data_IF_191612366898
#
_entry.id   IF_191612366898
#
_cell.length_a   1.000
_cell.length_b   1.000
_cell.length_c   1.000
_cell.angle_alpha   90.00
_cell.angle_beta   90.00
_cell.angle_gamma   90.00
#
_symmetry.space_group_name_H-M   'P 1'
#
loop_
_entity.id
_entity.type
_entity.pdbx_description
1 polymer ?
#
# COMPACT_ATOMS: atom_id res chain seq x y z
N UNK A 1 9.24 9.49 17.57
CA UNK A 1 8.12 9.02 18.31
C UNK A 1 7.13 8.80 17.50
N UNK A 2 6.21 9.64 16.74
CA UNK A 2 5.39 9.02 16.00
C UNK A 2 5.31 8.44 15.12
N UNK A 3 6.43 8.19 14.28
CA UNK A 3 6.90 7.00 13.44
C UNK A 3 7.35 5.98 13.58
N UNK A 4 7.94 5.80 14.65
CA UNK A 4 8.03 4.57 15.60
C UNK A 4 6.47 4.36 16.01
N UNK A 5 5.88 5.15 16.31
CA UNK A 5 4.43 4.25 16.98
C UNK A 5 3.75 3.64 15.74
N UNK A 6 3.85 4.66 14.61
CA UNK A 6 3.11 3.96 13.66
C UNK A 6 3.87 2.79 12.73
N UNK A 7 4.91 2.46 13.00
CA UNK A 7 5.54 1.03 12.17
C UNK A 7 5.77 -0.05 13.67
N UNK A 8 5.49 0.58 14.78
CA UNK A 8 4.98 -0.40 15.85
C UNK A 8 3.28 -1.00 15.78
N UNK A 9 2.46 -0.22 15.58
CA UNK A 9 1.29 -0.94 15.00
C UNK A 9 0.98 -1.53 13.79
N UNK A 10 1.82 -1.06 13.20
CA UNK A 10 1.97 -1.74 11.68
C UNK A 10 2.86 -3.21 12.00
N UNK A 11 3.71 -3.54 12.52
CA UNK A 11 4.05 -4.65 13.29
C UNK A 11 3.45 -5.45 13.86
N UNK A 12 2.10 -4.44 14.75
CA UNK A 12 1.41 -6.03 15.46
C UNK A 12 0.24 -6.29 14.79
N UNK A 13 0.21 -5.11 13.52
CA UNK A 13 -1.06 -5.61 12.81
C UNK A 13 -0.73 -7.11 11.83
N UNK A 14 0.36 -7.14 11.41
CA UNK A 14 0.89 -8.45 11.17
C UNK A 14 1.16 -9.96 11.43
N UNK A 15 0.96 -9.86 12.68
CA UNK A 15 1.60 -10.92 13.52
C UNK A 15 0.31 -11.73 12.95
N UNK A 16 -0.94 -12.14 12.98
CA UNK A 16 -2.38 -12.84 12.21
C UNK A 16 -1.81 -13.18 10.82
N UNK A 17 -1.13 -12.24 9.75
CA UNK A 17 -0.95 -12.60 8.43
C UNK A 17 0.06 -13.63 8.42
N UNK A 18 1.24 -13.34 9.34
CA UNK A 18 2.92 -14.14 9.92
C UNK A 18 2.35 -15.50 10.03
N UNK A 19 2.05 -15.58 11.11
CA UNK A 19 1.96 -16.84 11.67
C UNK A 19 1.48 -18.19 11.05
N UNK A 20 0.07 -17.89 10.39
CA UNK A 20 0.19 -19.14 9.63
C UNK A 20 0.77 -19.61 8.18
N UNK A 21 1.70 -18.86 7.78
CA UNK A 21 2.55 -18.61 6.72
C UNK A 21 3.96 -18.84 6.79
N UNK A 22 4.53 -18.85 8.46
CA UNK A 22 6.00 -19.28 8.50
C UNK A 22 6.63 -20.49 8.44
N UNK A 23 5.29 -21.77 7.62
CA UNK A 23 5.95 -22.78 7.38
C UNK A 23 5.48 -23.19 6.04
N UNK A 24 5.21 -21.63 4.87
CA UNK A 24 5.69 -22.02 3.22
C UNK A 24 6.59 -21.51 2.78
N UNK A 25 7.67 -21.94 2.65
CA UNK A 25 9.02 -20.92 2.62
C UNK A 25 8.88 -20.08 1.55
N UNK A 26 8.47 -20.59 0.32
CA UNK A 26 8.33 -19.46 -1.05
C UNK A 26 7.10 -18.55 -0.76
N UNK A 27 6.35 -18.14 -0.36
CA UNK A 27 5.47 -17.73 -0.16
C UNK A 27 5.38 -16.58 1.03
N UNK A 28 6.21 -16.77 1.84
CA UNK A 28 6.56 -15.76 3.02
C UNK A 28 7.35 -14.70 2.44
N UNK A 29 8.44 -14.67 1.79
CA UNK A 29 8.84 -13.53 0.99
C UNK A 29 8.43 -12.51 0.43
N UNK A 30 7.21 -13.46 0.10
CA UNK A 30 6.45 -12.28 -1.07
C UNK A 30 5.69 -11.59 0.08
N UNK A 31 5.08 -12.01 1.07
CA UNK A 31 3.68 -11.62 1.86
C UNK A 31 4.76 -10.19 2.39
N UNK A 32 6.24 -10.88 3.27
CA UNK A 32 7.14 -9.70 3.53
C UNK A 32 7.35 -8.69 2.95
N UNK A 33 7.04 -8.52 1.73
CA UNK A 33 7.15 -7.84 0.44
C UNK A 33 6.40 -6.74 0.78
N UNK A 34 5.12 -7.41 0.50
CA UNK A 34 3.83 -6.45 0.12
C UNK A 34 3.65 -6.19 1.59
N UNK A 35 4.02 -6.43 3.05
CA UNK A 35 3.94 -5.84 4.27
C UNK A 35 4.80 -4.69 4.38
N UNK A 36 6.19 -4.66 3.72
CA UNK A 36 7.11 -3.48 3.81
C UNK A 36 6.69 -2.60 2.64
N UNK A 37 6.26 -3.02 1.58
CA UNK A 37 5.42 -1.65 0.18
C UNK A 37 4.21 -1.17 1.47
N UNK A 38 3.50 -2.02 2.49
CA UNK A 38 2.28 -1.12 2.54
C UNK A 38 2.87 -0.30 3.41
N UNK A 39 3.87 -0.44 4.49
CA UNK A 39 4.94 0.15 5.55
C UNK A 39 5.30 1.51 4.96
N UNK A 40 6.21 1.62 4.13
CA UNK A 40 6.51 2.77 3.38
C UNK A 40 5.62 3.50 2.72
N UNK A 41 4.62 3.05 1.72
CA UNK A 41 3.49 3.11 1.34
C UNK A 41 2.77 4.25 1.66
N UNK A 42 2.06 3.82 3.53
CA UNK A 42 1.88 4.02 4.39
C UNK A 42 2.19 5.82 5.03
N UNK A 43 3.59 5.76 5.17
CA UNK A 43 4.91 6.25 5.31
C UNK A 43 4.77 7.33 4.67
N UNK A 44 5.31 7.28 3.42
CA UNK A 44 4.95 8.18 2.33
C UNK A 44 3.61 9.05 1.97
N UNK A 45 2.23 8.34 2.10
CA UNK A 45 1.33 8.81 2.13
C UNK A 45 0.73 10.20 3.65
N UNK A 46 1.42 9.39 4.60
CA UNK A 46 1.22 10.64 5.91
C UNK A 46 1.89 11.47 5.71
N UNK A 47 3.57 11.64 5.50
CA UNK A 47 4.10 12.04 5.08
C UNK A 47 3.62 13.48 3.92
N UNK A 48 3.32 12.65 2.64
CA UNK A 48 2.96 13.93 2.19
C UNK A 48 1.47 14.50 2.32
N UNK A 49 0.94 13.56 2.82
CA UNK A 49 -0.22 14.69 3.43
C UNK A 49 -0.41 15.42 4.66
N UNK A 50 0.57 15.14 5.34
CA UNK A 50 1.38 16.26 6.52
C UNK A 50 1.99 17.58 5.47
N UNK A 51 3.11 17.35 4.33
CA UNK A 51 3.48 18.47 3.44
C UNK A 51 2.60 19.14 3.36
N UNK A 52 1.66 18.53 2.73
CA UNK A 52 0.22 19.11 2.14
C UNK A 52 -0.41 20.28 2.55
N UNK A 53 -0.49 19.37 4.44
CA UNK A 53 -1.22 20.24 5.20
C UNK A 53 -0.43 21.97 5.50
N UNK A 54 0.61 21.69 5.52
CA UNK A 54 1.64 23.15 5.45
C UNK A 54 1.73 23.51 4.15
N UNK A 55 2.14 23.25 3.01
CA UNK A 55 2.77 23.85 1.97
C UNK A 55 1.29 23.96 0.66
N UNK A 56 0.77 23.20 0.95
CA UNK A 56 -0.82 23.27 -0.18
C UNK A 56 -0.38 23.48 -1.69
N UNK A 57 0.84 22.38 -1.93
CA UNK A 57 0.97 22.26 -3.23
C UNK A 57 0.45 21.17 -3.98
N UNK A 58 -0.33 21.49 -5.39
CA UNK A 58 -0.89 20.06 -5.76
C UNK A 58 0.05 19.03 -6.03
N UNK A 59 1.23 19.60 -6.03
CA UNK A 59 2.17 18.19 -6.02
C UNK A 59 1.98 17.45 -5.43
N UNK A 60 2.34 17.94 -3.97
CA UNK A 60 2.11 16.68 -2.31
C UNK A 60 0.84 16.30 -2.38
N UNK A 61 -0.70 16.75 -2.88
CA UNK A 61 -1.76 15.94 -2.67
C UNK A 61 -1.89 15.06 -3.60
N UNK A 62 -1.33 14.91 -5.48
CA UNK A 62 -1.38 14.05 -5.68
C UNK A 62 -0.03 12.99 -5.52
N UNK A 63 0.71 13.71 -4.81
CA UNK A 63 1.95 12.16 -4.46
C UNK A 63 1.15 11.48 -3.58
N UNK A 64 0.44 12.10 -2.09
CA UNK A 64 -0.12 11.36 -0.94
C UNK A 64 -1.56 10.75 -1.89
N UNK A 65 -2.44 10.56 -3.00
CA UNK A 65 -3.10 10.21 -3.69
C UNK A 65 -2.02 9.05 -4.05
N UNK A 66 -1.96 9.21 -4.92
CA UNK A 66 -0.76 7.80 -5.39
C UNK A 66 -0.26 6.93 -4.59
N UNK A 67 0.36 7.11 -3.48
CA UNK A 67 0.64 6.43 -2.46
C UNK A 67 -0.76 5.57 -1.83
N UNK A 68 -1.75 6.49 -1.59
CA UNK A 68 -2.75 6.19 -0.97
C UNK A 68 -3.30 5.01 -1.75
N UNK A 69 -3.53 4.86 -3.13
CA UNK A 69 -3.32 4.32 -4.17
C UNK A 69 -3.05 2.55 -3.98
N UNK A 70 -1.58 2.93 -3.45
CA UNK A 70 -0.59 1.81 -3.18
C UNK A 70 -0.68 1.09 -2.43
N UNK A 71 -0.96 2.09 -0.75
CA UNK A 71 -1.85 1.28 -0.35
C UNK A 71 -2.52 0.24 -0.23
N UNK A 72 -3.44 0.63 -0.90
CA UNK A 72 -4.85 0.31 -1.20
C UNK A 72 -4.47 -1.27 -2.11
N UNK A 73 -3.71 -1.07 -2.94
CA UNK A 73 -3.58 -2.28 -3.83
C UNK A 73 -2.81 -3.27 -3.23
N UNK A 74 -1.66 -3.08 -1.86
CA UNK A 74 -0.79 -4.02 -1.35
C UNK A 74 -1.95 -4.79 -0.19
N UNK A 75 -2.57 -3.73 0.22
CA UNK A 75 -3.94 -4.52 1.19
C UNK A 75 -4.76 -5.44 0.74
N UNK A 76 -4.81 -5.38 -0.70
CA UNK A 76 -5.51 -5.98 -1.75
C UNK A 76 -5.63 -7.66 -1.96
N UNK A 77 -3.90 -7.50 -2.39
CA UNK A 77 -2.79 -8.62 -2.37
C UNK A 77 -2.86 -9.35 -0.78
N UNK A 78 -2.78 -8.90 -0.23
CA UNK A 78 -2.30 -9.65 1.43
C UNK A 78 -4.03 -9.91 1.48
N UNK A 79 -5.07 -9.91 1.28
CA UNK A 79 -6.21 -10.26 1.25
C UNK A 79 -6.55 -11.44 0.19
N UNK A 80 -5.75 -11.25 -1.25
CA UNK A 80 -6.10 -12.29 -1.77
C UNK A 80 -5.05 -13.43 -1.81
N UNK A 81 -3.93 -12.96 -0.95
CA UNK A 81 -3.16 -14.01 -0.51
C UNK A 81 -3.34 -15.05 0.52
N UNK A 82 -4.05 -14.01 1.52
CA UNK A 82 -5.14 -14.64 2.78
C UNK A 82 -5.90 -15.97 2.57
N UNK A 83 -6.79 -15.56 1.15
CA UNK A 83 -8.65 -15.89 0.99
C UNK A 83 -8.21 -16.15 -0.32
N UNK A 84 -7.36 -17.04 -0.41
CA UNK A 84 -7.38 -17.19 -2.33
C UNK A 84 -8.59 -18.05 -2.81
N UNK A 85 -9.14 -17.56 -4.19
CA UNK A 85 -10.40 -17.52 -4.23
C UNK A 85 -11.67 -17.11 -3.82
N UNK A 86 -11.48 -16.56 -2.96
CA UNK A 86 -12.73 -16.05 -2.02
C UNK A 86 -13.63 -15.32 -1.94
N UNK A 87 -12.83 -13.75 -3.21
CA UNK A 87 -13.03 -12.27 -2.88
C UNK A 87 -13.63 -12.43 -4.78
N UNK A 88 -14.69 -11.74 -5.27
CA UNK A 88 -14.47 -11.76 -6.63
C UNK A 88 -15.51 -10.50 -7.15
N UNK A 89 -15.10 -9.77 -7.89
CA UNK A 89 -16.03 -8.48 -8.70
C UNK A 89 -16.31 -8.91 -9.68
N UNK A 90 -17.88 -10.00 -9.77
CA UNK A 90 -18.35 -10.60 -11.35
C UNK A 90 -17.21 -11.50 -11.36
N UNK A 91 -16.27 -11.24 -12.99
CA UNK A 91 -14.98 -12.01 -13.38
C UNK A 91 -14.37 -11.14 -12.81
N UNK A 92 -13.69 -10.20 -12.29
CA UNK A 92 -12.35 -9.82 -12.26
C UNK A 92 -12.13 -9.62 -10.87
N UNK A 93 -10.75 -10.71 -10.45
CA UNK A 93 -10.18 -11.20 -9.64
C UNK A 93 -9.77 -9.95 -8.30
N UNK A 94 -9.50 -9.99 -7.54
CA UNK A 94 -8.63 -9.20 -6.37
C UNK A 94 -7.42 -8.98 -6.55
N UNK A 95 -6.57 -9.70 -7.24
CA UNK A 95 -5.29 -9.42 -7.81
C UNK A 95 -5.37 -8.94 -9.20
N UNK A 96 -6.81 -8.84 -9.83
CA UNK A 96 -6.66 -7.87 -11.22
C UNK A 96 -7.19 -6.44 -10.71
N UNK A 97 -7.89 -6.33 -9.41
CA UNK A 97 -8.05 -5.36 -8.71
C UNK A 97 -6.88 -4.22 -8.61
N UNK A 98 -6.16 -5.60 -7.84
CA UNK A 98 -4.75 -4.69 -6.99
C UNK A 98 -3.67 -4.19 -8.21
N UNK A 99 -4.05 -5.06 -9.31
CA UNK A 99 -2.80 -4.27 -10.49
C UNK A 99 -3.44 -3.08 -10.98
N UNK A 100 -4.97 -2.81 -11.26
CA UNK A 100 -5.54 -1.80 -11.82
C UNK A 100 -5.06 -0.35 -10.71
N UNK A 101 -4.55 -1.15 -9.68
CA UNK A 101 -4.76 0.09 -8.36
C UNK A 101 -3.15 0.56 -8.58
N UNK A 102 -2.47 -0.20 -9.10
CA UNK A 102 -0.97 -0.12 -9.43
C UNK A 102 -0.67 0.87 -10.42
N UNK A 103 -1.64 0.53 -11.63
CA UNK A 103 -1.49 1.18 -12.80
C UNK A 103 -2.06 2.80 -12.65
N UNK A 104 -3.18 2.79 -12.10
CA UNK A 104 -3.80 4.08 -11.27
C UNK A 104 -2.88 4.85 -10.60
N UNK A 105 -1.61 4.04 -10.03
CA UNK A 105 -0.86 4.61 -9.08
C UNK A 105 0.29 5.57 -9.61
N UNK A 106 0.77 4.86 -10.51
CA UNK A 106 2.37 5.39 -11.44
C UNK A 106 1.24 5.85 -11.97
N UNK A 107 0.42 6.06 -13.14
CA UNK A 107 -0.11 6.99 -13.74
C UNK A 107 -0.44 8.72 -12.92
N UNK A 108 -1.21 8.43 -11.97
CA UNK A 108 -1.49 9.70 -10.79
C UNK A 108 0.25 10.48 -10.10
N UNK A 109 0.90 9.23 -10.18
CA UNK A 109 2.41 9.50 -9.22
C UNK A 109 2.89 10.44 -10.90
N UNK A 110 2.90 9.50 -11.74
CA UNK A 110 3.98 10.52 -12.70
C UNK A 110 3.55 12.06 -13.00
N UNK A 111 2.38 12.34 -12.85
CA UNK A 111 1.50 13.42 -12.97
C UNK A 111 2.68 14.23 -11.56
N UNK A 112 2.34 13.58 -10.65
CA UNK A 112 3.07 14.79 -9.51
C UNK A 112 4.46 14.93 -9.30
N UNK A 113 4.86 14.04 -10.21
CA UNK A 113 6.21 13.87 -10.18
C UNK A 113 6.57 15.45 -11.13
N UNK A 114 6.24 15.43 -12.47
CA UNK A 114 6.74 16.18 -13.71
C UNK A 114 5.54 17.91 -13.32
N UNK A 115 5.17 17.74 -12.53
CA UNK A 115 4.05 19.31 -11.77
C UNK A 115 5.61 20.10 -11.09
N UNK A 116 5.10 21.31 -11.47
CA UNK A 116 6.37 22.93 -11.31
C UNK A 116 5.58 23.14 -10.85
N UNK A 117 4.21 23.43 -9.80
CA UNK A 117 3.70 24.02 -8.94
C UNK A 117 4.86 24.17 -7.48
#
# INVERSE_FOLDING_TARGET
MFVASILGVIGILFLPIIIPNLFHGYHIAHIFLHVGGIALATFLTVSAAYAYAKIKTKKLAITSIAFSLFVASEIIKIVDVTWPYTFYLGSITLEQISHMLIIGMLGIFSIGVFRRD
#
